data_IF_750925117072
#
_entry.id   IF_750925117072
#
_cell.length_a   1.000
_cell.length_b   1.000
_cell.length_c   1.000
_cell.angle_alpha   90.00
_cell.angle_beta   90.00
_cell.angle_gamma   90.00
#
_symmetry.space_group_name_H-M   'P 1'
#
loop_
_entity.id
_entity.type
_entity.pdbx_description
1 polymer ?
#
# COMPACT_ATOMS: atom_id res chain seq x y z
N UNK A 1 3.47 -28.36 10.10
CA UNK A 1 4.40 -27.38 8.75
C UNK A 1 4.64 -28.89 7.49
N UNK A 2 4.72 -30.29 8.31
CA UNK A 2 5.08 -31.06 7.62
C UNK A 2 3.57 -31.31 6.45
N UNK A 3 2.65 -31.41 7.09
CA UNK A 3 1.12 -31.39 6.18
C UNK A 3 1.28 -30.10 4.91
N UNK A 4 2.01 -29.42 5.20
CA UNK A 4 1.97 -28.39 3.69
C UNK A 4 2.94 -28.11 3.02
N UNK A 5 4.13 -29.15 3.67
CA UNK A 5 5.24 -29.74 2.79
C UNK A 5 4.93 -30.57 2.25
N UNK A 6 3.95 -31.67 2.54
CA UNK A 6 3.37 -32.67 2.09
C UNK A 6 2.36 -32.65 0.54
N UNK A 7 1.40 -31.75 0.89
CA UNK A 7 0.94 -30.78 -0.21
C UNK A 7 1.53 -30.21 -1.30
N UNK A 8 2.74 -29.22 -0.91
CA UNK A 8 3.39 -28.99 -1.94
C UNK A 8 3.79 -29.97 -2.68
N UNK A 9 4.17 -30.83 -2.09
CA UNK A 9 5.44 -31.90 -2.60
C UNK A 9 4.29 -32.55 -3.57
N UNK A 10 2.51 -32.77 -3.28
CA UNK A 10 1.77 -34.01 -3.94
C UNK A 10 1.66 -32.76 -5.16
N UNK A 11 1.57 -31.42 -5.13
CA UNK A 11 1.23 -30.89 -5.78
C UNK A 11 1.86 -30.62 -7.43
N UNK A 12 3.20 -30.86 -6.91
CA UNK A 12 4.52 -31.01 -7.83
C UNK A 12 5.02 -32.59 -8.57
N UNK A 13 3.42 -33.03 -8.12
CA UNK A 13 3.63 -35.02 -8.82
C UNK A 13 5.15 -35.25 -7.77
N UNK A 14 5.89 -35.10 -6.94
CA UNK A 14 7.27 -35.48 -6.05
C UNK A 14 7.11 -36.77 -5.21
N UNK A 15 8.08 -37.65 -5.48
CA UNK A 15 8.20 -38.76 -4.16
C UNK A 15 9.17 -38.09 -3.16
N UNK A 16 9.06 -38.76 -1.82
CA UNK A 16 9.36 -37.87 -0.88
C UNK A 16 10.66 -37.86 -1.25
N UNK A 17 11.72 -38.52 -1.70
CA UNK A 17 12.61 -38.38 -2.00
C UNK A 17 13.46 -37.69 -3.11
N UNK A 18 12.81 -37.42 -4.28
CA UNK A 18 12.61 -36.17 -5.18
C UNK A 18 12.19 -34.69 -4.18
N UNK A 19 11.36 -34.87 -3.09
CA UNK A 19 10.73 -33.49 -2.81
C UNK A 19 12.35 -32.84 -1.44
N UNK A 20 13.00 -34.44 -0.67
CA UNK A 20 13.96 -34.20 -0.15
C UNK A 20 15.40 -33.56 -0.11
N UNK A 21 15.66 -33.82 -2.11
CA UNK A 21 16.45 -33.85 -2.64
C UNK A 21 17.64 -34.15 -2.03
N UNK A 22 18.53 -33.07 -1.97
CA UNK A 22 19.93 -33.29 -1.39
C UNK A 22 20.16 -32.65 0.22
N UNK A 23 19.24 -32.25 0.39
CA UNK A 23 19.01 -31.73 1.76
C UNK A 23 18.93 -32.36 3.11
N UNK A 24 18.52 -33.81 3.13
CA UNK A 24 18.49 -34.62 4.23
C UNK A 24 17.60 -35.72 3.31
N UNK A 25 17.87 -37.01 4.21
CA UNK A 25 17.36 -38.15 4.09
C UNK A 25 15.81 -38.30 3.61
N UNK A 26 15.55 -39.48 2.68
CA UNK A 26 14.17 -39.68 3.21
C UNK A 26 13.20 -39.88 4.01
N UNK A 27 14.03 -40.96 5.12
CA UNK A 27 13.50 -40.83 6.03
C UNK A 27 13.25 -40.38 7.16
N UNK A 28 14.40 -38.83 7.70
CA UNK A 28 14.03 -37.64 8.21
C UNK A 28 12.80 -36.72 7.47
N UNK A 29 12.28 -36.58 5.73
CA UNK A 29 12.01 -35.82 5.36
C UNK A 29 10.30 -36.78 5.77
N UNK A 30 10.26 -37.72 5.12
CA UNK A 30 9.10 -38.64 5.87
C UNK A 30 8.12 -38.68 7.68
N UNK A 31 9.75 -38.38 8.28
CA UNK A 31 9.19 -37.60 9.83
C UNK A 31 8.86 -36.08 9.88
N UNK A 32 9.82 -34.88 9.05
CA UNK A 32 9.21 -33.89 8.92
C UNK A 32 7.78 -34.18 8.71
N UNK A 33 6.73 -34.80 7.10
CA UNK A 33 5.74 -34.46 6.24
C UNK A 33 4.82 -35.13 7.70
N UNK A 34 4.87 -36.19 8.58
CA UNK A 34 4.40 -36.63 9.03
C UNK A 34 4.13 -36.02 10.73
N UNK A 35 4.67 -34.52 10.76
CA UNK A 35 4.77 -33.72 11.69
C UNK A 35 5.86 -34.55 12.93
N UNK A 36 6.27 -36.01 12.80
CA UNK A 36 6.77 -36.35 14.22
C UNK A 36 8.25 -35.74 14.17
N UNK A 37 8.64 -35.01 13.33
CA UNK A 37 10.50 -34.16 13.31
C UNK A 37 10.15 -32.95 12.80
N UNK A 38 10.51 -31.71 13.76
CA UNK A 38 10.75 -30.05 13.43
C UNK A 38 12.14 -30.10 12.30
N UNK A 39 11.33 -29.53 11.24
CA UNK A 39 12.25 -28.84 10.05
C UNK A 39 13.08 -27.58 10.65
N UNK A 40 14.56 -27.67 9.98
CA UNK A 40 15.05 -26.57 10.44
C UNK A 40 14.94 -25.38 9.11
N UNK A 41 14.83 -23.87 9.93
CA UNK A 41 14.66 -22.97 8.74
C UNK A 41 15.50 -23.12 7.51
N UNK A 42 16.64 -23.47 7.76
CA UNK A 42 17.58 -23.26 6.83
C UNK A 42 17.32 -24.08 5.20
N UNK A 43 17.23 -25.75 6.47
CA UNK A 43 16.63 -26.84 5.69
C UNK A 43 15.66 -26.75 4.21
N UNK A 44 14.43 -25.94 5.23
CA UNK A 44 13.31 -25.84 4.67
C UNK A 44 13.18 -24.80 3.25
N UNK A 45 14.18 -23.62 3.52
CA UNK A 45 14.62 -22.63 2.73
C UNK A 45 15.52 -23.57 1.37
N UNK A 46 16.35 -24.57 1.95
CA UNK A 46 16.91 -24.59 0.48
C UNK A 46 16.05 -25.61 -0.07
N UNK A 47 15.01 -26.64 0.46
CA UNK A 47 14.08 -27.65 -0.05
C UNK A 47 13.02 -26.36 -1.10
N UNK A 48 12.73 -25.58 -0.28
CA UNK A 48 11.76 -24.84 -1.28
C UNK A 48 12.30 -23.93 -2.28
N UNK A 49 13.92 -23.97 -2.60
CA UNK A 49 14.29 -23.39 -3.32
C UNK A 49 14.70 -24.09 -4.21
N UNK A 50 15.32 -25.45 -3.95
CA UNK A 50 15.21 -26.58 -4.91
C UNK A 50 14.13 -26.77 -5.88
N UNK A 51 12.71 -26.74 -5.38
CA UNK A 51 11.73 -27.40 -6.06
C UNK A 51 10.85 -25.48 -7.01
N UNK A 52 11.71 -24.81 -6.70
CA UNK A 52 11.03 -23.26 -7.16
C UNK A 52 9.83 -22.95 -6.60
N UNK A 53 9.47 -23.10 -5.37
CA UNK A 53 8.44 -23.20 -4.88
C UNK A 53 8.51 -21.48 -4.18
N UNK A 54 8.16 -20.88 -4.29
CA UNK A 54 7.94 -18.87 -3.53
C UNK A 54 7.99 -19.59 -1.74
N UNK A 55 8.90 -19.04 -1.58
CA UNK A 55 9.09 -18.89 -0.24
C UNK A 55 8.01 -18.05 1.12
N UNK A 56 8.01 -16.87 0.09
CA UNK A 56 6.40 -16.01 0.61
C UNK A 56 5.35 -16.86 0.92
N UNK A 57 5.41 -17.34 -0.66
CA UNK A 57 3.44 -17.69 -0.17
C UNK A 57 3.70 -18.69 0.20
N UNK A 58 4.26 -19.84 0.15
CA UNK A 58 4.98 -20.71 1.14
C UNK A 58 4.62 -20.38 2.68
N UNK A 59 5.38 -19.39 3.07
CA UNK A 59 5.09 -19.55 4.60
C UNK A 59 3.68 -18.79 5.00
N UNK A 60 3.51 -18.09 4.12
CA UNK A 60 1.68 -16.93 4.24
C UNK A 60 1.23 -18.12 4.21
N UNK A 61 0.79 -19.32 3.53
CA UNK A 61 -0.15 -20.52 3.73
C UNK A 61 -0.01 -21.06 4.98
N UNK A 62 1.15 -21.32 5.35
CA UNK A 62 1.51 -22.04 6.49
C UNK A 62 1.07 -20.75 7.66
N UNK A 63 1.17 -19.64 7.69
CA UNK A 63 0.86 -18.71 8.91
C UNK A 63 -0.61 -18.55 8.80
N UNK A 64 -1.55 -18.63 7.77
CA UNK A 64 -3.14 -18.61 7.34
C UNK A 64 -3.40 -19.80 7.97
N UNK A 65 -2.82 -20.75 7.80
CA UNK A 65 -3.40 -22.60 7.98
C UNK A 65 -3.17 -22.46 9.76
N UNK A 66 -2.07 -22.08 9.98
CA UNK A 66 -2.44 -22.04 11.26
C UNK A 66 -2.75 -21.13 12.23
N UNK A 67 -4.00 -19.97 12.11
CA UNK A 67 -4.33 -18.77 12.18
C UNK A 67 -3.56 -17.78 13.10
N UNK A 68 -2.15 -17.74 12.40
CA UNK A 68 -0.97 -17.27 13.22
C UNK A 68 -0.81 -16.20 12.71
N UNK A 69 -1.27 -15.58 11.80
CA UNK A 69 -1.71 -14.28 11.18
C UNK A 69 -3.01 -14.27 11.33
N UNK A 70 -3.72 -13.19 12.60
CA UNK A 70 -4.93 -12.77 12.89
C UNK A 70 -5.71 -12.09 11.04
N UNK A 71 -4.94 -11.30 10.24
CA UNK A 71 -5.37 -10.62 9.27
C UNK A 71 -3.95 -11.10 8.07
N UNK A 72 -4.72 -11.15 6.89
CA UNK A 72 -3.91 -11.45 5.88
C UNK A 72 -3.71 -9.75 5.20
N UNK A 73 -2.67 -9.19 5.97
CA UNK A 73 -2.66 -7.85 5.90
C UNK A 73 -2.63 -6.89 4.29
N UNK A 74 -2.03 -7.86 3.82
CA UNK A 74 -1.90 -8.03 1.96
C UNK A 74 -3.42 -8.04 1.45
N UNK A 75 -4.42 -9.04 1.62
CA UNK A 75 -5.52 -9.09 1.36
C UNK A 75 -6.68 -7.82 1.97
N UNK A 76 -6.46 -7.43 3.26
CA UNK A 76 -7.45 -6.83 4.04
C UNK A 76 -6.46 -5.20 3.03
N UNK A 77 -5.49 -4.65 2.89
CA UNK A 77 -5.15 -3.75 1.98
C UNK A 77 -5.49 -3.29 0.77
N UNK A 78 -6.02 -4.93 0.08
CA UNK A 78 -6.22 -4.61 -1.46
C UNK A 78 -7.61 -4.54 -1.49
N UNK A 79 -8.28 -4.81 -0.58
CA UNK A 79 -9.84 -5.11 0.00
C UNK A 79 -9.86 -3.47 0.15
N UNK A 80 -9.36 -2.85 0.86
CA UNK A 80 -9.45 -1.14 1.24
C UNK A 80 -9.07 -0.58 0.37
N UNK A 81 -8.38 -0.59 -0.64
CA UNK A 81 -8.05 0.20 -1.77
C UNK A 81 -8.98 0.03 -2.56
N UNK A 82 -9.49 -1.20 -3.03
CA UNK A 82 -10.70 -1.98 -3.62
C UNK A 82 -11.80 -0.66 -3.88
N UNK A 83 -11.81 -0.94 -1.89
CA UNK A 83 -13.21 -0.21 -1.47
C UNK A 83 -13.29 1.23 -1.61
N UNK A 84 -11.76 2.39 -1.81
CA UNK A 84 -11.40 3.33 -1.79
C UNK A 84 -11.92 3.88 -3.30
N UNK A 85 -11.44 2.92 -4.24
CA UNK A 85 -11.42 3.31 -5.45
C UNK A 85 -12.83 3.59 -5.87
N UNK A 86 -13.61 1.98 -5.78
CA UNK A 86 -15.33 2.36 -6.11
C UNK A 86 -16.43 3.06 -4.96
N UNK A 87 -15.72 3.25 -4.22
CA UNK A 87 -16.41 4.37 -3.27
C UNK A 87 -17.30 3.63 -2.64
N UNK A 88 -17.30 2.32 -2.54
CA UNK A 88 -18.01 1.65 -1.90
C UNK A 88 -18.00 1.64 -0.26
N UNK A 89 -19.08 2.15 0.42
CA UNK A 89 -19.39 2.92 1.72
C UNK A 89 -20.09 1.41 2.21
N UNK A 90 -20.89 0.71 1.94
CA UNK A 90 -21.66 -0.48 2.47
C UNK A 90 -21.22 -1.19 2.94
N UNK A 91 -19.63 -1.68 2.17
CA UNK A 91 -18.39 -2.75 2.71
C UNK A 91 -17.70 -1.97 3.50
N UNK A 92 -17.56 -0.93 4.10
CA UNK A 92 -16.31 -0.59 5.07
C UNK A 92 -16.83 -0.62 6.59
N UNK A 93 -18.00 -0.57 6.58
CA UNK A 93 -18.64 -0.32 8.01
C UNK A 93 -18.72 -1.92 8.89
N UNK A 94 -19.09 -3.05 7.34
CA UNK A 94 -18.10 -4.31 8.03
C UNK A 94 -17.27 -4.51 8.08
N UNK A 95 -16.31 -4.06 7.19
CA UNK A 95 -14.81 -4.19 7.38
C UNK A 95 -14.29 -3.57 8.39
N UNK A 96 -14.54 -2.37 8.98
CA UNK A 96 -14.34 -2.25 10.87
C UNK A 96 -14.62 -3.18 11.34
N UNK A 97 -16.12 -3.46 11.33
CA UNK A 97 -16.40 -4.57 12.60
C UNK A 97 -15.81 -6.01 12.49
N UNK A 98 -14.98 -6.73 11.14
CA UNK A 98 -14.55 -7.41 11.16
C UNK A 98 -12.67 -7.39 11.86
N UNK A 99 -12.46 -5.63 11.45
CA UNK A 99 -11.16 -5.36 11.94
C UNK A 99 -10.51 -5.12 13.54
N UNK A 100 -11.78 -4.69 14.26
CA UNK A 100 -12.51 -5.08 15.84
C UNK A 100 -11.77 -6.27 16.05
N UNK A 101 -12.49 -7.49 15.41
CA UNK A 101 -12.17 -8.47 16.14
C UNK A 101 -10.66 -9.18 15.80
N UNK A 102 -9.76 -8.36 15.49
CA UNK A 102 -8.27 -8.89 14.87
C UNK A 102 -7.27 -8.24 16.11
N UNK A 103 -7.60 -8.02 17.35
CA UNK A 103 -7.04 -7.19 18.48
C UNK A 103 -6.65 -5.77 17.82
N UNK A 104 -5.97 -4.71 18.64
CA UNK A 104 -5.21 -3.28 17.91
C UNK A 104 -4.08 -3.63 16.80
N UNK A 105 -4.27 -4.01 15.63
CA UNK A 105 -3.33 -4.11 14.58
C UNK A 105 -3.91 -2.71 13.85
N UNK A 106 -2.42 -1.70 15.03
CA UNK A 106 -2.14 -0.27 14.58
C UNK A 106 -2.58 0.34 13.58
N UNK A 107 -1.86 -0.46 12.30
CA UNK A 107 -2.05 0.29 11.30
C UNK A 107 -2.81 -0.12 9.83
N UNK A 108 -3.92 -1.31 9.98
CA UNK A 108 -4.94 -2.07 9.26
C UNK A 108 -6.08 -0.94 9.98
N UNK A 109 -6.66 -0.56 11.14
CA UNK A 109 -7.11 0.09 11.82
C UNK A 109 -7.09 1.38 11.40
N UNK A 110 -6.03 1.86 11.93
CA UNK A 110 -5.65 3.90 11.34
C UNK A 110 -6.19 3.87 9.50
N UNK A 111 -5.57 2.84 9.00
CA UNK A 111 -6.02 3.09 7.48
C UNK A 111 -7.14 2.87 6.80
N UNK A 112 -8.22 1.79 7.39
CA UNK A 112 -9.40 1.86 7.71
C UNK A 112 -10.58 2.98 7.74
N UNK A 113 -9.59 3.91 9.12
CA UNK A 113 -10.65 4.83 9.50
C UNK A 113 -9.91 6.07 9.11
N UNK A 114 -9.20 6.12 8.13
CA UNK A 114 -8.57 7.31 7.30
C UNK A 114 -9.07 7.23 6.12
N UNK A 115 -9.28 6.03 5.39
CA UNK A 115 -10.17 6.31 4.42
C UNK A 115 -11.61 6.09 4.39
N UNK A 116 -12.46 5.99 5.42
CA UNK A 116 -13.70 6.15 5.67
C UNK A 116 -13.84 7.97 6.40
N UNK A 117 -12.98 8.69 6.64
CA UNK A 117 -12.97 9.67 6.43
C UNK A 117 -12.88 11.05 5.15
N UNK A 118 -12.11 9.92 4.12
CA UNK A 118 -11.77 10.37 2.92
C UNK A 118 -12.67 10.48 1.72
N UNK A 119 -13.36 8.71 2.66
CA UNK A 119 -14.50 8.67 1.60
C UNK A 119 -16.03 9.14 1.96
N UNK A 120 -16.43 9.25 3.35
CA UNK A 120 -17.54 9.87 3.96
C UNK A 120 -17.10 11.73 3.58
N UNK A 121 -16.39 12.07 3.34
CA UNK A 121 -15.87 13.38 3.39
C UNK A 121 -16.38 14.72 4.69
N UNK A 122 -15.32 13.39 5.69
CA UNK A 122 -15.70 13.98 6.90
C UNK A 122 -14.66 14.60 7.62
N UNK A 123 -14.18 15.29 7.43
CA UNK A 123 -12.37 15.88 7.49
C UNK A 123 -12.32 16.45 9.04
N UNK A 124 -13.67 17.13 9.02
CA UNK A 124 -13.87 17.60 10.41
C UNK A 124 -14.68 16.88 11.52
N UNK A 125 -14.98 15.72 11.58
CA UNK A 125 -15.39 14.58 12.32
C UNK A 125 -14.34 14.32 13.38
N UNK A 126 -15.36 14.26 14.72
CA UNK A 126 -14.39 13.86 15.94
C UNK A 126 -13.60 12.79 15.62
N UNK A 127 -13.71 11.39 14.41
CA UNK A 127 -12.85 10.69 13.84
C UNK A 127 -11.81 11.01 13.50
N UNK A 128 -11.55 12.05 12.21
CA UNK A 128 -10.47 12.44 11.36
C UNK A 128 -9.92 13.06 12.64
N UNK A 129 -10.08 13.95 13.31
CA UNK A 129 -9.02 14.70 14.52
C UNK A 129 -8.11 13.64 15.20
N UNK A 130 -8.84 12.16 15.58
CA UNK A 130 -8.02 11.24 16.23
C UNK A 130 -7.58 10.69 15.05
N UNK A 131 -7.70 10.45 14.20
CA UNK A 131 -6.75 9.87 12.76
C UNK A 131 -5.35 10.91 13.25
N UNK A 132 -5.83 11.81 12.42
CA UNK A 132 -4.84 13.02 12.58
C UNK A 132 -3.95 13.39 13.70
N UNK A 133 -4.09 13.00 15.14
CA UNK A 133 -3.86 13.12 16.09
C UNK A 133 -2.50 11.51 15.68
N UNK A 134 -3.25 10.76 15.60
CA UNK A 134 -2.69 9.25 15.37
C UNK A 134 -1.66 9.17 14.56
N UNK A 135 -1.88 9.72 13.51
CA UNK A 135 -0.97 9.74 12.54
C UNK A 135 0.48 10.53 12.59
N UNK A 136 0.03 11.68 12.80
CA UNK A 136 1.21 12.79 13.76
C UNK A 136 2.19 12.03 14.57
N UNK A 137 1.54 11.48 15.58
CA UNK A 137 2.42 10.99 16.43
C UNK A 137 2.95 9.93 16.41
N UNK A 138 2.64 8.64 14.84
CA UNK A 138 3.46 7.40 14.59
C UNK A 138 4.49 8.00 13.98
N UNK A 139 4.02 9.36 13.22
CA UNK A 139 5.63 10.07 11.93
C UNK A 139 6.71 10.39 12.64
N UNK A 140 6.11 11.18 14.17
CA UNK A 140 6.74 11.81 14.60
C UNK A 140 7.91 10.42 15.73
N UNK A 141 7.23 9.75 15.68
CA UNK A 141 8.04 8.61 16.68
C UNK A 141 9.06 7.60 16.40
N UNK A 142 9.24 8.28 14.72
CA UNK A 142 10.15 7.22 13.98
C UNK A 142 11.31 8.26 13.27
N UNK A 143 12.53 8.67 13.45
CA UNK A 143 13.44 9.33 13.13
C UNK A 143 13.48 9.14 11.32
N UNK A 144 13.43 7.78 11.31
CA UNK A 144 13.53 7.66 9.42
C UNK A 144 12.56 7.57 8.94
N UNK A 145 11.03 7.86 9.51
CA UNK A 145 9.66 7.08 9.12
C UNK A 145 9.71 6.69 7.68
N UNK A 146 10.17 7.95 6.28
CA UNK A 146 10.29 7.91 5.26
C UNK A 146 10.93 6.74 4.74
N UNK A 147 11.16 5.98 5.39
CA UNK A 147 12.16 4.44 5.14
C UNK A 147 11.02 3.25 5.38
N UNK A 148 10.16 3.35 6.23
CA UNK A 148 9.08 2.91 7.15
C UNK A 148 7.75 2.53 5.78
N UNK A 149 7.62 1.62 5.30
CA UNK A 149 6.79 1.38 3.95
C UNK A 149 5.00 1.36 4.51
N UNK A 150 5.21 1.24 5.89
CA UNK A 150 3.68 1.23 6.59
C UNK A 150 3.09 2.55 6.84
N UNK A 151 4.23 3.61 7.53
CA UNK A 151 4.07 4.71 7.46
C UNK A 151 3.87 5.77 5.87
N UNK A 152 4.68 5.23 4.76
CA UNK A 152 4.12 6.01 3.74
C UNK A 152 2.78 5.66 3.41
N UNK A 153 2.08 4.18 3.36
CA UNK A 153 0.73 4.43 3.04
C UNK A 153 -0.04 5.05 4.17
N UNK A 154 0.26 4.91 5.44
CA UNK A 154 -0.75 5.75 6.17
C UNK A 154 -0.93 7.09 6.01
N UNK A 155 0.63 7.95 5.52
CA UNK A 155 0.49 9.05 5.01
C UNK A 155 0.06 9.20 4.00
N UNK A 156 0.17 8.58 2.68
CA UNK A 156 -0.96 8.77 1.38
C UNK A 156 -2.45 8.55 1.72
N UNK A 157 -2.59 8.03 2.63
CA UNK A 157 -4.33 8.35 2.86
C UNK A 157 -4.51 9.58 3.73
N UNK A 158 -3.11 9.66 4.27
CA UNK A 158 -3.76 10.97 5.49
C UNK A 158 -3.46 12.47 5.00
N UNK A 159 -2.94 12.43 3.71
CA UNK A 159 -2.98 13.92 3.47
C UNK A 159 -3.59 14.63 3.52
N UNK A 160 -4.88 14.19 3.43
CA UNK A 160 -6.10 15.51 3.40
C UNK A 160 -6.47 15.70 4.76
N UNK A 161 -6.43 15.00 5.81
CA UNK A 161 -6.30 14.91 7.45
C UNK A 161 -5.62 15.72 7.58
N UNK A 162 -4.34 16.01 7.51
CA UNK A 162 -3.23 16.98 7.36
C UNK A 162 -3.56 18.60 7.80
N UNK A 163 -3.51 19.36 9.05
CA UNK A 163 -3.12 20.83 8.72
C UNK A 163 -1.81 21.02 8.04
N UNK A 164 -2.40 22.21 7.10
CA UNK A 164 -1.23 22.82 6.17
C UNK A 164 0.84 22.55 6.85
N UNK A 165 0.52 22.97 8.32
CA UNK A 165 1.96 22.87 9.09
C UNK A 165 2.60 21.77 8.98
N UNK A 166 1.69 20.88 9.08
CA UNK A 166 2.39 18.87 9.60
C UNK A 166 2.34 18.32 8.17
N UNK A 167 1.16 18.78 7.41
CA UNK A 167 1.64 18.07 5.77
C UNK A 167 2.97 19.12 5.21
N UNK A 168 3.39 20.30 5.32
CA UNK A 168 4.30 20.61 4.63
C UNK A 168 6.05 20.45 5.00
N UNK A 169 5.68 20.05 6.70
CA UNK A 169 6.90 19.57 6.85
C UNK A 169 7.45 17.73 6.88
N UNK A 170 6.07 17.20 6.53
CA UNK A 170 6.39 15.62 6.35
C UNK A 170 6.49 15.91 4.95
N UNK A 171 6.42 16.46 4.22
CA UNK A 171 6.04 16.21 2.42
C UNK A 171 7.65 16.85 2.28
N UNK A 172 8.07 17.79 2.91
CA UNK A 172 9.43 18.24 2.88
C UNK A 172 10.41 17.07 3.05
N UNK A 173 10.54 16.62 3.64
CA UNK A 173 11.21 14.97 4.23
C UNK A 173 11.20 14.33 3.35
N UNK A 174 10.16 14.33 3.06
CA UNK A 174 9.64 12.89 1.89
C UNK A 174 10.42 13.26 0.99
N UNK A 175 10.47 14.38 -0.14
CA UNK A 175 11.37 14.75 -1.19
C UNK A 175 12.33 14.76 -1.31
N UNK A 176 13.05 15.53 0.31
CA UNK A 176 14.03 15.07 0.12
C UNK A 176 14.59 14.26 0.33
N UNK A 177 13.92 13.03 0.54
CA UNK A 177 14.91 11.86 1.18
C UNK A 177 14.78 10.83 -0.32
N UNK A 178 13.82 11.17 -1.27
CA UNK A 178 13.53 11.03 -2.57
C UNK A 178 13.76 11.44 -3.56
N UNK A 179 14.91 12.61 -3.98
CA UNK A 179 15.48 12.94 -5.09
C UNK A 179 15.24 11.72 -6.03
N UNK A 180 15.76 10.49 -5.89
CA UNK A 180 16.11 9.64 -6.91
C UNK A 180 15.57 8.43 -6.74
N UNK A 181 14.77 7.42 -7.70
CA UNK A 181 14.22 6.76 -7.39
C UNK A 181 14.25 5.34 -8.13
N UNK A 182 16.02 5.55 -8.93
CA UNK A 182 16.61 4.44 -9.72
C UNK A 182 16.28 3.13 -8.81
N UNK A 183 15.98 1.96 -9.26
CA UNK A 183 16.19 0.53 -8.63
C UNK A 183 15.38 0.47 -7.61
N UNK A 184 14.49 1.34 -7.04
CA UNK A 184 13.61 0.78 -5.99
C UNK A 184 12.42 0.13 -6.73
N UNK A 185 11.72 -0.93 -5.56
CA UNK A 185 10.75 -1.51 -6.05
C UNK A 185 10.13 -0.84 -7.02
N UNK A 186 8.62 -1.00 -7.54
CA UNK A 186 7.99 -0.52 -8.58
C UNK A 186 6.73 0.04 -7.07
N UNK A 187 6.43 -0.67 -6.62
CA UNK A 187 5.20 -0.40 -5.68
C UNK A 187 5.78 0.51 -4.65
N UNK A 188 6.54 0.79 -4.34
CA UNK A 188 7.32 1.99 -3.53
C UNK A 188 7.26 2.96 -4.01
N UNK A 189 7.84 3.27 -5.56
CA UNK A 189 7.89 4.27 -5.81
C UNK A 189 6.20 5.00 -6.57
N UNK A 190 5.21 3.76 -6.39
CA UNK A 190 3.89 4.04 -6.69
C UNK A 190 3.23 4.42 -5.38
N UNK A 191 3.57 4.09 -4.27
CA UNK A 191 3.03 4.83 -3.08
C UNK A 191 3.47 6.74 -2.96
N UNK A 192 4.93 6.44 -3.26
CA UNK A 192 5.47 7.75 -3.63
C UNK A 192 4.84 8.76 -4.16
N UNK A 193 4.30 8.23 -5.41
CA UNK A 193 3.41 9.34 -6.66
C UNK A 193 2.03 9.19 -6.04
N UNK A 194 1.27 8.18 -5.35
CA UNK A 194 0.44 8.20 -4.59
C UNK A 194 0.34 9.46 -3.86
N UNK A 195 1.25 9.73 -2.90
CA UNK A 195 1.66 10.96 -1.84
C UNK A 195 1.76 12.15 -2.57
N UNK A 196 2.34 12.38 -3.70
CA UNK A 196 2.87 13.10 -4.59
C UNK A 196 1.44 13.84 -5.23
N UNK A 197 0.94 13.12 -5.86
CA UNK A 197 -0.74 13.23 -6.10
C UNK A 197 -1.78 14.16 -4.94
N UNK A 198 -1.37 13.56 -4.12
CA UNK A 198 -2.58 14.03 -3.18
C UNK A 198 -2.25 15.11 -2.28
N UNK A 199 -0.58 15.36 -2.62
CA UNK A 199 -0.16 16.54 -2.09
C UNK A 199 -0.53 18.04 -2.82
N UNK A 200 -0.68 17.25 -4.09
CA UNK A 200 -1.04 18.82 -5.10
C UNK A 200 -1.82 18.92 -5.39
N UNK A 201 -3.24 18.08 -4.95
CA UNK A 201 -4.32 18.67 -4.88
C UNK A 201 -5.10 18.81 -3.49
N UNK A 202 -4.58 18.70 -2.31
CA UNK A 202 -4.64 19.57 -0.99
C UNK A 202 -4.42 20.95 -1.29
N UNK A 203 -3.04 20.93 -1.40
CA UNK A 203 -2.73 22.45 -2.06
C UNK A 203 -3.49 23.22 -2.91
N UNK A 204 -3.98 22.85 -3.95
CA UNK A 204 -5.30 23.07 -4.87
C UNK A 204 -6.03 23.60 -3.64
N UNK A 205 -7.09 22.44 -3.19
CA UNK A 205 -8.40 22.40 -2.50
C UNK A 205 -7.73 23.39 -1.45
N UNK A 206 -6.74 23.72 -1.04
CA UNK A 206 -6.28 25.02 0.34
C UNK A 206 -6.20 25.86 -0.40
N UNK A 207 -6.38 26.37 -2.03
CA UNK A 207 -6.22 27.58 -2.40
C UNK A 207 -4.73 28.47 -2.25
N UNK A 208 -3.57 27.50 -1.97
CA UNK A 208 -2.42 27.70 -1.55
C UNK A 208 -1.65 27.85 -2.91
N UNK A 209 -1.89 27.39 -4.35
CA UNK A 209 -1.48 27.31 -5.59
C UNK A 209 0.42 27.41 -5.99
N UNK A 210 0.82 27.71 -4.76
CA UNK A 210 2.19 28.04 -4.92
C UNK A 210 3.36 26.70 -3.98
N UNK A 211 3.01 25.55 -3.36
CA UNK A 211 3.76 25.24 -3.00
C UNK A 211 3.90 23.58 -3.79
N UNK A 212 3.91 23.19 -4.83
CA UNK A 212 3.85 22.04 -5.53
C UNK A 212 4.65 22.19 -6.69
N UNK A 213 5.98 22.63 -6.96
CA UNK A 213 7.10 22.44 -7.52
C UNK A 213 7.84 20.66 -7.47
N UNK A 214 8.18 20.89 -5.86
CA UNK A 214 9.10 19.25 -5.92
C UNK A 214 8.15 18.21 -5.96
N UNK A 215 7.05 18.32 -5.80
CA UNK A 215 5.86 17.04 -6.11
C UNK A 215 5.56 17.41 -7.90
N UNK A 216 5.63 18.34 -8.41
CA UNK A 216 4.98 17.82 -10.17
C UNK A 216 6.58 17.52 -10.52
N UNK A 217 7.41 17.73 -9.68
CA UNK A 217 9.21 17.99 -10.73
C UNK A 217 9.01 16.28 -10.05
N UNK A 218 8.99 15.63 -9.09
CA UNK A 218 8.88 13.92 -8.71
C UNK A 218 8.24 13.11 -9.41
N UNK A 219 6.74 13.68 -9.74
CA UNK A 219 6.31 13.25 -10.62
C UNK A 219 6.16 13.10 -11.64
N UNK A 220 6.88 13.83 -12.48
CA UNK A 220 7.62 14.12 -14.07
C UNK A 220 9.01 13.09 -13.98
N UNK A 221 9.78 12.99 -12.86
CA UNK A 221 10.96 12.56 -13.06
C UNK A 221 10.29 10.53 -12.81
N UNK A 222 9.29 10.15 -12.65
CA UNK A 222 9.08 8.80 -12.58
C UNK A 222 9.43 8.19 -14.14
N UNK A 223 9.70 7.11 -13.92
CA UNK A 223 9.98 6.22 -15.71
C UNK A 223 8.83 6.51 -16.73
N UNK A 224 9.60 6.35 -17.74
CA UNK A 224 7.72 6.43 -18.89
C UNK A 224 7.62 4.23 -19.27
N UNK A 225 7.35 4.19 -17.61
CA UNK A 225 6.20 3.19 -18.00
C UNK A 225 4.93 3.21 -17.86
N UNK A 226 4.59 2.57 -18.39
CA UNK A 226 2.57 2.42 -18.37
C UNK A 226 2.59 2.66 -17.03
N UNK A 227 2.56 1.70 -15.79
CA UNK A 227 2.48 1.24 -14.22
C UNK A 227 2.13 3.12 -13.76
N UNK A 228 3.16 4.33 -14.13
CA UNK A 228 2.92 5.62 -13.89
C UNK A 228 2.18 6.58 -14.79
N UNK A 229 1.80 5.88 -15.99
CA UNK A 229 1.26 6.76 -16.97
C UNK A 229 -0.05 8.70 -15.86
N UNK A 230 -0.77 7.48 -15.53
CA UNK A 230 -2.15 8.17 -14.58
C UNK A 230 -0.96 9.27 -13.64
N UNK A 231 -0.01 9.17 -12.83
CA UNK A 231 0.08 9.73 -12.01
C UNK A 231 1.03 11.49 -12.99
N UNK A 232 1.48 10.65 -13.55
CA UNK A 232 1.90 12.01 -14.76
C UNK A 232 0.95 12.71 -15.50
N UNK A 233 0.08 12.11 -15.77
CA UNK A 233 -1.42 12.98 -16.45
C UNK A 233 -1.79 13.71 -14.94
N UNK A 234 -1.57 13.20 -14.25
CA UNK A 234 -3.04 14.24 -12.95
C UNK A 234 -1.57 15.13 -12.67
N UNK A 235 -0.65 14.96 -12.70
CA UNK A 235 0.87 15.83 -12.25
C UNK A 235 0.33 17.33 -13.49
N UNK A 236 0.19 17.01 -14.80
CA UNK A 236 0.21 17.45 -15.73
C UNK A 236 -1.34 18.15 -15.59
N UNK A 237 -2.45 18.05 -14.75
CA UNK A 237 -3.44 17.72 -15.22
C UNK A 237 -3.67 19.42 -13.20
N UNK A 238 -3.04 19.09 -12.29
CA UNK A 238 -2.96 20.28 -11.23
C UNK A 238 -1.94 21.18 -11.32
N UNK A 239 -0.82 20.88 -12.39
CA UNK A 239 0.06 21.94 -12.96
C UNK A 239 -0.74 23.03 -13.63
N UNK A 240 -1.59 22.55 -14.82
CA UNK A 240 -2.29 23.44 -15.42
C UNK A 240 -3.15 23.85 -14.73
N UNK A 241 -4.32 23.87 -13.46
CA UNK A 241 -4.83 24.03 -12.25
C UNK A 241 -4.46 25.80 -12.02
N UNK A 242 -3.37 25.04 -11.41
CA UNK A 242 -2.20 25.92 -10.81
C UNK A 242 -1.83 27.23 -11.60
N UNK A 243 -2.20 26.98 -12.84
CA UNK A 243 -1.28 28.28 -13.76
C UNK A 243 -2.76 28.61 -14.56
N UNK A 244 -3.75 28.37 -13.97
CA UNK A 244 -4.88 28.68 -14.33
C UNK A 244 -4.62 28.82 -16.36
N UNK A 245 -4.52 27.56 -16.61
CA UNK A 245 -4.28 26.71 -17.65
C UNK A 245 -5.17 26.46 -18.58
N UNK A 246 -6.64 26.76 -18.27
CA UNK A 246 -7.86 26.13 -18.94
C UNK A 246 -7.95 25.06 -20.08
N UNK A 247 -7.34 26.01 -21.16
CA UNK A 247 -7.08 24.77 -22.39
C UNK A 247 -6.43 23.27 -22.46
N UNK A 248 -5.32 23.10 -21.64
CA UNK A 248 -4.44 21.94 -20.99
C UNK A 248 -5.73 21.30 -19.87
N UNK A 249 -5.88 21.87 -18.91
CA UNK A 249 -7.13 21.39 -18.24
C UNK A 249 -7.87 20.99 -18.62
N UNK A 250 -8.98 21.42 -19.39
CA UNK A 250 -9.68 20.97 -20.49
C UNK A 250 -9.62 19.76 -21.55
N UNK A 251 -8.24 19.64 -22.12
CA UNK A 251 -7.87 19.00 -22.65
C UNK A 251 -7.98 17.26 -21.98
N UNK A 252 -7.08 17.81 -20.91
CA UNK A 252 -6.69 16.33 -19.69
C UNK A 252 -8.21 15.54 -19.16
N UNK A 253 -9.09 16.79 -18.13
CA UNK A 253 -9.93 16.52 -17.82
C UNK A 253 -11.19 15.58 -19.35
N UNK A 254 -11.34 15.72 -20.36
CA UNK A 254 -11.92 15.08 -21.40
C UNK A 254 -11.64 14.19 -21.66
N UNK A 255 -9.60 13.88 -21.96
CA UNK A 255 -9.24 12.30 -22.26
C UNK A 255 -9.49 11.76 -20.92
N UNK A 256 -9.60 11.86 -19.54
CA UNK A 256 -9.88 11.31 -18.33
C UNK A 256 -11.54 10.63 -18.82
N UNK A 257 -12.35 12.04 -19.06
CA UNK A 257 -13.59 11.30 -19.33
C UNK A 257 -13.72 10.18 -19.92
N UNK A 258 -12.96 10.54 -21.08
CA UNK A 258 -13.48 9.71 -22.22
C UNK A 258 -13.12 7.84 -22.27
N UNK A 259 -11.91 7.91 -21.04
CA UNK A 259 -11.59 6.83 -20.41
C UNK A 259 -11.99 6.18 -19.25
N UNK A 260 -13.38 6.92 -18.83
CA UNK A 260 -13.98 6.50 -17.87
C UNK A 260 -12.87 6.92 -16.47
N UNK A 261 -11.98 7.68 -16.64
CA UNK A 261 -11.47 8.08 -15.64
C UNK A 261 -11.98 9.78 -14.69
N UNK A 262 -13.29 9.99 -15.27
CA UNK A 262 -13.69 11.57 -14.60
C UNK A 262 -13.39 11.29 -13.31
N UNK A 263 -13.97 10.61 -12.20
CA UNK A 263 -14.02 11.08 -11.12
C UNK A 263 -12.81 10.90 -10.36
N UNK A 264 -11.56 10.67 -11.16
CA UNK A 264 -10.58 10.62 -10.43
C UNK A 264 -9.67 11.91 -10.29
N UNK A 265 -10.10 12.83 -11.25
CA UNK A 265 -9.85 14.10 -10.92
C UNK A 265 -10.27 14.77 -9.63
N UNK A 266 -11.49 14.11 -9.35
CA UNK A 266 -12.73 14.58 -8.20
C UNK A 266 -12.52 13.62 -7.05
N UNK A 267 -12.17 12.33 -7.01
CA UNK A 267 -11.63 11.75 -5.67
C UNK A 267 -9.80 12.05 -5.59
N UNK A 268 -9.15 12.72 -6.42
CA UNK A 268 -7.72 12.91 -5.49
C UNK A 268 -8.01 14.48 -5.31
N UNK A 269 -8.98 15.58 -5.82
CA UNK A 269 -9.45 16.41 -5.53
C UNK A 269 -10.52 17.13 -4.76
N UNK A 270 -11.61 16.09 -3.94
CA UNK A 270 -12.23 16.03 -3.32
C UNK A 270 -12.16 15.06 -2.15
N UNK A 271 -11.88 15.47 -0.79
CA UNK A 271 -12.20 15.50 -0.04
C UNK A 271 -12.86 16.77 -0.55
N UNK A 272 -14.23 16.96 -0.11
CA UNK A 272 -14.98 18.44 -0.71
C UNK A 272 -14.25 19.09 0.45
#
# INVERSE_FOLDING_TARGET
MGELLKNARLSLGLSQKEMAAEVMSVTQYSRIENDQQRIRFDDLVKILHAHQIDIVSFINQFLLRRKLTDCNHDYYLQKIESMYWERDLSSIDELLDKLKQFGQHGLLNLLTKLLIVNVKDSLDCPMAQQCRQELCQRLLAVDKWTDNNNLLILFAYGVFILDSKHLDYFAKQLFERYQRIDGMPIKKVEILAIIAVNYLANDLHKGRGSHSGEAVDFLYSLPAHPHFLLYKLLAKYYKAVALENVEQQKKISRMLAEFGYRDLIVAFSTAP
#
